data_IF_868281706147
#
_entry.id   IF_868281706147
#
_cell.length_a   1.000
_cell.length_b   1.000
_cell.length_c   1.000
_cell.angle_alpha   90.00
_cell.angle_beta   90.00
_cell.angle_gamma   90.00
#
_symmetry.space_group_name_H-M   'P 1'
#
loop_
_entity.id
_entity.type
_entity.pdbx_description
1 polymer ?
#
# COMPACT_ATOMS: atom_id res chain seq x y z
N UNK A 1 51.48 66.22 13.23
CA UNK A 1 50.04 66.41 13.71
C UNK A 1 49.26 66.49 12.75
N UNK A 2 48.79 66.24 11.46
CA UNK A 2 48.24 66.11 10.31
C UNK A 2 47.45 64.94 9.71
N UNK A 3 48.76 63.63 10.03
CA UNK A 3 48.44 63.01 9.54
C UNK A 3 48.01 62.04 10.89
N UNK A 4 47.97 62.11 12.39
CA UNK A 4 47.32 61.55 13.67
C UNK A 4 46.06 61.61 13.31
N UNK A 5 45.35 63.61 12.63
CA UNK A 5 44.02 64.16 12.25
C UNK A 5 43.73 63.44 11.52
N UNK A 6 44.16 62.66 10.22
CA UNK A 6 43.67 62.28 9.63
C UNK A 6 42.90 60.98 10.06
N UNK A 7 43.93 60.36 10.63
CA UNK A 7 43.92 58.80 11.20
C UNK A 7 42.26 58.61 12.00
N UNK A 8 42.34 59.54 13.05
CA UNK A 8 41.26 60.11 13.85
C UNK A 8 40.05 59.94 13.10
N UNK A 9 39.73 61.05 11.70
CA UNK A 9 39.12 61.07 11.03
C UNK A 9 37.97 59.45 10.42
N UNK A 10 39.45 59.16 10.45
CA UNK A 10 39.13 57.95 9.71
C UNK A 10 38.36 56.83 10.30
N UNK A 11 38.74 56.26 11.74
CA UNK A 11 38.43 55.86 12.68
C UNK A 11 37.06 56.30 13.23
N UNK A 12 36.71 57.78 13.09
CA UNK A 12 35.44 58.27 13.18
C UNK A 12 34.22 57.38 12.26
N UNK A 13 35.20 57.64 11.47
CA UNK A 13 33.90 57.53 9.66
C UNK A 13 33.84 55.67 10.02
N UNK A 14 35.22 55.02 10.42
CA UNK A 14 34.76 53.50 10.44
C UNK A 14 33.57 53.47 11.11
N UNK A 15 33.85 53.76 12.93
CA UNK A 15 33.05 53.34 13.68
C UNK A 15 31.71 53.66 13.12
N UNK A 16 31.17 54.84 12.66
CA UNK A 16 29.97 55.23 12.13
C UNK A 16 29.49 54.20 10.83
N UNK A 17 30.00 53.73 10.57
CA UNK A 17 29.71 52.63 9.60
C UNK A 17 29.46 51.18 10.00
N UNK A 18 29.85 51.18 11.04
CA UNK A 18 29.62 49.81 12.01
C UNK A 18 28.20 49.68 12.24
N UNK A 19 26.95 49.51 11.26
CA UNK A 19 25.91 49.35 11.67
C UNK A 19 25.84 47.82 12.30
N UNK A 20 25.27 47.78 13.23
CA UNK A 20 24.72 46.68 13.99
C UNK A 20 23.45 45.97 13.86
N UNK A 21 23.25 44.87 13.39
CA UNK A 21 22.21 44.49 12.74
C UNK A 21 21.17 43.72 13.81
N UNK A 22 20.00 43.87 14.01
CA UNK A 22 19.98 42.23 14.91
C UNK A 22 19.24 41.50 14.08
N UNK A 23 19.53 40.27 14.49
CA UNK A 23 19.36 38.75 13.58
C UNK A 23 17.95 38.00 13.17
N UNK A 24 17.26 38.91 14.55
CA UNK A 24 15.89 38.50 14.25
C UNK A 24 14.74 39.71 13.42
N UNK A 25 14.89 40.77 13.70
CA UNK A 25 13.93 41.71 12.74
C UNK A 25 15.18 42.45 11.67
N UNK A 26 16.31 42.20 11.09
CA UNK A 26 16.57 42.69 10.65
C UNK A 26 17.32 44.11 10.75
N UNK A 27 16.63 44.63 11.32
CA UNK A 27 16.76 46.52 11.47
C UNK A 27 18.49 46.80 12.00
N UNK A 28 18.94 47.66 11.29
CA UNK A 28 20.06 48.09 11.49
C UNK A 28 20.09 49.39 12.67
N UNK A 29 20.99 49.47 14.01
CA UNK A 29 21.16 50.07 14.83
C UNK A 29 22.41 50.30 14.93
N UNK A 30 22.67 51.92 14.82
CA UNK A 30 24.12 52.49 14.82
C UNK A 30 24.67 52.32 16.15
N UNK A 31 24.24 52.33 17.46
CA UNK A 31 24.82 52.26 18.60
C UNK A 31 24.17 50.72 19.38
N UNK A 32 25.58 50.00 20.19
CA UNK A 32 25.37 48.75 20.60
C UNK A 32 24.29 48.60 21.63
N UNK A 33 23.86 50.07 22.70
CA UNK A 33 23.21 50.12 23.46
C UNK A 33 21.62 50.39 22.94
N UNK A 34 21.43 50.76 21.47
CA UNK A 34 20.45 50.87 20.79
C UNK A 34 19.60 49.61 20.43
N UNK A 35 20.58 48.68 20.17
CA UNK A 35 20.73 47.26 19.64
C UNK A 35 19.98 46.38 20.82
N UNK A 36 21.13 46.64 21.84
CA UNK A 36 20.26 46.25 23.30
C UNK A 36 18.80 46.67 24.06
N UNK A 37 18.74 47.78 23.61
CA UNK A 37 17.50 48.14 23.68
C UNK A 37 16.02 47.66 23.08
N UNK A 38 16.67 47.46 21.92
CA UNK A 38 15.90 46.91 20.65
C UNK A 38 15.50 45.37 20.69
N UNK A 39 16.69 44.52 21.03
CA UNK A 39 16.54 43.43 21.53
C UNK A 39 15.50 43.27 22.52
N UNK A 40 15.59 44.15 24.24
CA UNK A 40 14.22 43.92 24.86
C UNK A 40 13.28 44.33 25.20
N UNK A 41 12.98 45.55 24.58
CA UNK A 41 11.49 46.20 24.06
C UNK A 41 10.93 45.97 22.75
N UNK A 42 11.22 45.15 21.56
CA UNK A 42 10.82 45.19 20.44
C UNK A 42 10.91 43.87 19.81
N UNK A 43 12.29 43.48 19.93
CA UNK A 43 12.54 41.69 19.59
C UNK A 43 11.74 40.35 20.85
N UNK A 44 11.66 40.92 22.01
CA UNK A 44 10.94 39.83 22.97
C UNK A 44 10.07 39.20 22.88
N UNK A 45 8.86 39.64 21.91
CA UNK A 45 8.02 39.30 21.54
C UNK A 45 8.09 38.20 20.50
N UNK A 46 9.00 38.56 19.32
CA UNK A 46 9.16 37.69 18.60
C UNK A 46 9.76 36.63 18.71
N UNK A 47 10.86 36.67 19.92
CA UNK A 47 11.06 35.03 20.24
C UNK A 47 10.41 34.04 20.96
N UNK A 48 9.25 34.49 21.50
CA UNK A 48 7.94 33.50 21.94
C UNK A 48 7.17 32.83 20.90
N UNK A 49 6.99 33.75 19.88
CA UNK A 49 6.77 33.23 18.81
C UNK A 49 7.08 32.08 18.08
N UNK A 50 8.68 32.03 17.56
CA UNK A 50 9.32 31.02 17.38
C UNK A 50 9.61 30.31 18.21
N UNK A 51 9.84 29.80 19.87
CA UNK A 51 9.46 29.24 20.59
C UNK A 51 8.42 28.48 20.72
N UNK A 52 6.88 29.55 20.56
CA UNK A 52 5.59 28.78 20.48
C UNK A 52 4.86 27.81 19.06
N UNK A 53 6.00 28.28 18.25
CA UNK A 53 5.76 27.74 17.08
C UNK A 53 6.35 26.26 16.55
N UNK A 54 7.35 26.02 17.15
CA UNK A 54 7.97 24.50 17.33
C UNK A 54 7.15 23.89 18.48
N UNK A 55 6.48 24.30 19.69
CA UNK A 55 5.68 23.49 20.43
C UNK A 55 4.51 23.31 19.86
N UNK A 56 3.61 23.94 18.84
CA UNK A 56 2.43 24.28 18.17
C UNK A 56 2.46 23.14 16.67
N UNK A 57 4.00 23.08 16.59
CA UNK A 57 3.89 21.93 15.08
C UNK A 57 4.40 20.80 15.64
N UNK A 58 4.97 20.99 17.15
CA UNK A 58 5.42 19.16 17.64
C UNK A 58 3.79 19.00 18.12
N UNK A 59 2.93 18.79 18.43
CA UNK A 59 1.39 19.00 18.85
C UNK A 59 0.76 18.54 17.82
N UNK A 60 0.51 19.16 17.13
CA UNK A 60 0.39 18.81 15.64
C UNK A 60 0.88 17.64 15.05
N UNK A 61 2.18 17.59 14.88
CA UNK A 61 3.00 16.03 14.16
C UNK A 61 2.18 14.77 14.94
N UNK A 62 2.47 15.16 16.56
CA UNK A 62 1.96 14.32 17.29
C UNK A 62 0.55 13.52 17.48
N UNK A 63 -0.37 14.69 17.13
CA UNK A 63 -2.15 14.46 16.42
C UNK A 63 -1.59 13.90 15.43
N UNK A 64 -1.26 14.35 13.84
CA UNK A 64 -1.20 13.43 12.77
C UNK A 64 -0.27 12.17 13.22
N UNK A 65 0.07 11.85 13.86
CA UNK A 65 0.92 10.54 14.27
C UNK A 65 -0.12 9.63 14.51
N UNK A 66 -1.06 10.32 15.94
CA UNK A 66 -2.44 9.46 16.39
C UNK A 66 -3.13 8.88 15.30
N UNK A 67 -3.55 10.30 14.45
CA UNK A 67 -4.51 9.63 13.35
C UNK A 67 -4.13 8.72 12.59
N UNK A 68 -3.04 8.72 11.83
CA UNK A 68 -2.03 7.93 11.37
C UNK A 68 -2.61 6.47 11.69
N UNK A 69 -1.88 6.34 12.99
CA UNK A 69 -2.22 5.06 14.18
C UNK A 69 -3.69 4.41 13.92
N UNK A 70 -4.62 5.09 14.13
CA UNK A 70 -5.87 4.92 13.61
C UNK A 70 -6.03 4.32 12.49
N UNK A 71 -5.93 5.01 11.50
CA UNK A 71 -5.95 4.72 10.16
C UNK A 71 -5.42 3.56 10.21
N UNK A 72 -4.20 3.18 10.56
CA UNK A 72 -3.35 1.73 10.45
C UNK A 72 -4.46 0.44 10.86
N UNK A 73 -4.76 1.05 11.75
CA UNK A 73 -5.61 -0.33 12.72
C UNK A 73 -6.83 -0.39 11.48
N UNK A 74 -7.30 0.42 11.65
CA UNK A 74 -8.63 0.46 10.63
C UNK A 74 -8.78 -0.22 9.22
N UNK A 75 -7.35 0.03 8.65
CA UNK A 75 -6.89 -0.89 7.51
C UNK A 75 -6.71 -2.14 7.25
N UNK A 76 -6.02 -2.09 8.53
CA UNK A 76 -5.61 -3.94 9.22
C UNK A 76 -7.24 -4.75 9.03
N UNK A 77 -7.64 -4.52 9.65
CA UNK A 77 -9.27 -4.70 10.01
C UNK A 77 -9.71 -5.39 8.69
N UNK A 78 -9.78 -3.87 7.66
CA UNK A 78 -10.82 -4.14 7.12
C UNK A 78 -9.74 -5.12 5.61
N UNK A 79 -8.73 -5.17 5.83
CA UNK A 79 -8.54 -6.30 4.80
C UNK A 79 -8.20 -7.43 5.02
N UNK A 80 -8.00 -7.50 6.58
CA UNK A 80 -8.73 -9.15 7.20
C UNK A 80 -10.67 -9.51 6.65
N UNK A 81 -11.43 -8.65 7.03
CA UNK A 81 -12.83 -8.49 6.10
C UNK A 81 -12.66 -8.89 4.89
N UNK A 82 -11.84 -8.26 4.13
CA UNK A 82 -11.68 -8.90 2.62
C UNK A 82 -11.15 -9.65 2.28
N UNK A 83 -10.13 -10.55 3.04
CA UNK A 83 -9.43 -11.65 3.22
C UNK A 83 -10.72 -12.66 3.65
N UNK A 84 -11.78 -12.58 4.16
CA UNK A 84 -12.46 -13.34 5.06
C UNK A 84 -14.01 -13.54 4.36
N UNK A 85 -14.08 -12.23 3.48
CA UNK A 85 -15.34 -12.50 2.28
C UNK A 85 -14.77 -13.08 1.00
N UNK A 86 -13.48 -13.05 0.61
CA UNK A 86 -13.37 -13.62 -0.43
C UNK A 86 -12.80 -15.18 -0.29
N UNK A 87 -12.26 -15.30 0.81
CA UNK A 87 -12.41 -17.17 0.86
C UNK A 87 -14.21 -17.79 0.89
N UNK A 88 -14.91 -16.74 1.58
CA UNK A 88 -16.32 -17.53 1.82
C UNK A 88 -17.13 -17.37 0.34
N UNK A 89 -16.71 -16.44 -0.73
CA UNK A 89 -16.94 -16.51 -2.09
C UNK A 89 -16.74 -17.70 -2.80
N UNK A 90 -15.01 -18.16 -2.53
CA UNK A 90 -14.01 -19.36 -3.37
C UNK A 90 -14.87 -20.41 -2.89
N UNK A 91 -15.51 -20.49 -0.73
CA UNK A 91 -16.10 -21.66 -1.13
C UNK A 91 -17.54 -22.14 -1.79
N UNK A 92 -18.28 -20.75 -2.30
CA UNK A 92 -19.26 -20.87 -2.64
C UNK A 92 -19.27 -21.24 -3.99
N UNK A 93 -18.23 -20.67 -4.89
CA UNK A 93 -17.81 -21.39 -6.85
C UNK A 93 -17.57 -22.44 -6.34
N UNK A 94 -16.65 -23.29 -5.68
CA UNK A 94 -16.02 -24.58 -5.46
C UNK A 94 -17.57 -25.23 -5.09
N UNK A 95 -18.61 -25.22 -4.39
CA UNK A 95 -19.84 -25.95 -4.05
C UNK A 95 -20.59 -25.87 -5.60
N UNK A 96 -20.82 -25.04 -6.28
CA UNK A 96 -21.74 -24.32 -7.21
C UNK A 96 -20.29 -25.36 -8.27
N UNK A 97 -19.68 -25.42 -8.19
CA UNK A 97 -18.54 -26.35 -9.30
C UNK A 97 -19.20 -27.55 -9.14
N UNK A 98 -18.94 -28.24 -8.35
CA UNK A 98 -19.61 -29.69 -7.70
C UNK A 98 -20.83 -29.80 -8.15
N UNK A 99 -21.52 -29.07 -7.97
CA UNK A 99 -23.13 -29.61 -8.13
C UNK A 99 -22.96 -29.23 -9.47
N UNK A 100 -22.45 -28.53 -10.26
CA UNK A 100 -22.39 -28.72 -11.77
C UNK A 100 -21.86 -29.86 -12.13
N UNK A 101 -20.39 -29.86 -11.36
CA UNK A 101 -19.62 -31.91 -12.01
C UNK A 101 -20.73 -32.66 -12.03
N UNK A 102 -21.36 -33.11 -10.69
CA UNK A 102 -22.45 -33.98 -10.28
C UNK A 102 -23.20 -34.03 -11.11
N UNK A 103 -23.87 -32.77 -11.69
CA UNK A 103 -25.55 -32.72 -12.75
C UNK A 103 -25.26 -33.00 -14.22
N UNK A 104 -23.65 -32.73 -14.48
CA UNK A 104 -22.97 -33.55 -15.63
C UNK A 104 -22.56 -34.97 -15.62
N UNK A 105 -22.60 -35.34 -15.14
CA UNK A 105 -22.13 -37.06 -14.68
C UNK A 105 -23.22 -37.54 -14.30
N UNK A 106 -24.38 -37.06 -13.67
CA UNK A 106 -26.09 -37.60 -14.03
C UNK A 106 -26.61 -37.61 -15.31
N UNK A 107 -26.37 -36.54 -15.91
CA UNK A 107 -26.80 -36.97 -17.34
C UNK A 107 -25.70 -37.33 -18.43
N UNK A 108 -24.66 -37.74 -17.97
CA UNK A 108 -23.87 -38.66 -18.67
C UNK A 108 -24.35 -39.87 -18.04
N UNK A 109 -24.58 -40.48 -17.65
CA UNK A 109 -25.15 -41.71 -16.73
C UNK A 109 -26.23 -41.93 -17.39
N UNK A 110 -27.24 -40.97 -17.29
CA UNK A 110 -28.66 -41.52 -18.00
C UNK A 110 -28.42 -41.01 -19.51
N UNK A 111 -27.27 -40.76 -20.14
CA UNK A 111 -27.72 -40.89 -21.61
C UNK A 111 -26.92 -42.15 -21.70
N UNK A 112 -25.85 -42.75 -20.98
CA UNK A 112 -25.32 -43.97 -21.33
C UNK A 112 -26.20 -45.17 -20.89
N UNK A 113 -27.10 -44.92 -19.97
CA UNK A 113 -28.46 -45.95 -19.47
C UNK A 113 -29.25 -45.71 -21.12
N UNK A 114 -29.94 -44.54 -21.30
CA UNK A 114 -30.60 -44.56 -22.67
C UNK A 114 -29.87 -45.52 -23.88
N UNK A 115 -28.68 -45.25 -23.99
CA UNK A 115 -28.03 -46.03 -25.11
C UNK A 115 -28.07 -47.32 -24.86
N UNK A 116 -27.50 -47.91 -23.27
CA UNK A 116 -28.22 -49.25 -23.52
C UNK A 116 -29.13 -49.79 -22.95
N UNK A 117 -30.08 -49.33 -22.89
CA UNK A 117 -31.76 -49.64 -22.85
C UNK A 117 -31.98 -49.93 -24.54
N UNK A 118 -31.40 -49.80 -25.43
CA UNK A 118 -31.89 -49.94 -26.95
C UNK A 118 -31.00 -51.45 -27.10
N UNK A 119 -30.12 -52.12 -25.92
CA UNK A 119 -29.71 -53.35 -26.39
C UNK A 119 -31.12 -54.71 -26.16
N UNK A 120 -31.82 -55.04 -26.81
CA UNK A 120 -32.27 -56.12 -26.69
C UNK A 120 -31.73 -57.25 -26.03
N UNK A 121 -32.62 -57.48 -24.76
CA UNK A 121 -32.40 -58.43 -23.81
C UNK A 121 -32.49 -60.09 -24.76
N UNK A 122 -32.62 -60.17 -26.15
CA UNK A 122 -32.69 -60.79 -26.72
C UNK A 122 -31.26 -60.97 -27.86
N UNK A 123 -30.28 -60.49 -27.07
CA UNK A 123 -28.85 -61.22 -27.85
C UNK A 123 -28.20 -62.12 -26.95
N UNK A 124 -28.39 -63.37 -27.26
CA UNK A 124 -27.57 -64.89 -26.81
C UNK A 124 -26.37 -64.63 -26.33
N UNK A 125 -25.48 -64.12 -25.67
CA UNK A 125 -24.47 -64.40 -25.51
C UNK A 125 -24.09 -66.12 -25.41
N UNK A 126 -24.07 -66.51 -26.52
CA UNK A 126 -23.35 -67.57 -26.71
C UNK A 126 -22.13 -67.97 -26.01
N UNK A 127 -22.12 -68.30 -24.82
CA UNK A 127 -20.91 -68.99 -24.11
C UNK A 127 -21.04 -70.48 -24.76
N UNK A 128 -19.73 -70.93 -25.66
CA UNK A 128 -19.76 -71.69 -26.17
C UNK A 128 -18.68 -72.45 -25.40
N UNK A 129 -18.67 -73.15 -24.28
CA UNK A 129 -17.90 -74.19 -23.62
C UNK A 129 -16.99 -74.69 -24.17
N UNK A 130 -16.44 -74.34 -25.19
CA UNK A 130 -14.87 -75.14 -25.32
C UNK A 130 -14.14 -74.08 -25.25
N UNK A 131 -12.59 -74.50 -24.18
CA UNK A 131 -12.00 -73.85 -23.60
C UNK A 131 -10.65 -73.61 -24.43
N UNK A 132 -10.55 -73.27 -25.48
CA UNK A 132 -9.34 -72.96 -26.81
C UNK A 132 -9.93 -71.61 -27.43
N UNK A 133 -9.66 -70.88 -26.78
CA UNK A 133 -9.43 -69.15 -27.57
C UNK A 133 -8.38 -69.55 -28.57
N UNK A 134 -8.77 -69.70 -29.99
CA UNK A 134 -7.58 -69.57 -30.93
C UNK A 134 -8.03 -68.73 -31.65
N UNK A 135 -7.29 -67.48 -31.52
CA UNK A 135 -7.90 -66.46 -32.63
C UNK A 135 -6.71 -66.52 -33.89
N UNK A 136 -7.67 -67.14 -34.98
CA UNK A 136 -7.16 -67.68 -36.21
C UNK A 136 -7.46 -66.13 -36.70
N UNK A 137 -6.41 -65.92 -37.36
CA UNK A 137 -6.30 -64.19 -38.86
C UNK A 137 -7.15 -65.12 -39.96
N UNK A 138 -7.68 -64.19 -40.60
CA UNK A 138 -8.09 -64.62 -41.86
C UNK A 138 -7.67 -64.69 -42.69
N UNK A 139 -8.30 -66.11 -43.97
CA UNK A 139 -7.53 -66.61 -44.57
C UNK A 139 -7.38 -65.93 -45.89
N UNK A 140 -5.83 -65.50 -46.30
CA UNK A 140 -5.65 -64.74 -48.05
C UNK A 140 -6.33 -65.63 -48.86
N UNK A 141 -7.50 -64.81 -49.73
CA UNK A 141 -7.66 -65.30 -50.86
C UNK A 141 -6.75 -65.76 -52.05
N UNK A 142 -7.72 -66.83 -52.75
CA UNK A 142 -6.76 -67.42 -54.05
C UNK A 142 -6.02 -66.55 -54.68
N UNK A 143 -5.27 -66.68 -55.56
CA UNK A 143 -4.66 -66.17 -57.35
C UNK A 143 -5.30 -65.26 -57.49
#
# INVERSE_FOLDING_TARGET
>A
MRLIWLLLIVLAVVACLMDLKCEFCRQSCKTEAALKLHRRKYCSGRQQIVGGGIQKARDDAVRAIAVQRQHDKAARLHRFEQVRAAAAEREREERERREQEEREREEAEERMNAEYSFVPEDTPLSFSRSGRARWAPAPCGPT
#
